data_IF_309014823543
#
_entry.id   IF_309014823543
#
_cell.length_a   1.000
_cell.length_b   1.000
_cell.length_c   1.000
_cell.angle_alpha   90.00
_cell.angle_beta   90.00
_cell.angle_gamma   90.00
#
_symmetry.space_group_name_H-M   'P 1'
#
loop_
_entity.id
_entity.type
_entity.pdbx_description
1 polymer ?
#
# COMPACT_ATOMS: atom_id res chain seq x y z
N UNK A 1 -22.40 15.24 -2.26
CA UNK A 1 -21.70 15.00 -1.57
C UNK A 1 -21.60 13.34 -1.78
N UNK A 2 -20.50 13.06 -1.38
CA UNK A 2 -20.58 11.47 -1.65
C UNK A 2 -20.97 10.82 -0.16
N UNK A 3 -22.12 9.53 -0.42
CA UNK A 3 -22.79 8.94 0.46
C UNK A 3 -21.87 8.03 1.54
N UNK A 4 -22.06 7.93 2.76
CA UNK A 4 -21.47 7.29 3.48
C UNK A 4 -21.78 5.97 3.39
N UNK A 5 -21.13 4.64 3.57
CA UNK A 5 -21.51 3.47 3.32
C UNK A 5 -20.72 2.56 4.67
N UNK A 6 -21.40 1.78 5.68
CA UNK A 6 -21.36 0.92 6.75
C UNK A 6 -21.42 0.12 6.43
N UNK A 7 -20.24 -1.16 6.37
CA UNK A 7 -20.57 -2.62 6.14
C UNK A 7 -20.24 -3.21 6.96
N UNK A 8 -20.10 -4.99 7.38
CA UNK A 8 -19.20 -5.23 8.45
C UNK A 8 -18.06 -6.45 7.35
N UNK A 9 -17.30 -6.59 8.16
CA UNK A 9 -16.60 -6.86 7.75
C UNK A 9 -16.68 -9.14 8.27
N UNK A 10 -15.60 -9.71 7.09
CA UNK A 10 -15.82 -10.89 7.82
C UNK A 10 -15.18 -11.52 9.33
N UNK A 11 -14.41 -10.58 9.70
CA UNK A 11 -14.04 -10.45 11.10
C UNK A 11 -15.20 -10.04 12.32
N UNK A 12 -16.04 -9.73 11.54
CA UNK A 12 -17.72 -9.38 12.21
C UNK A 12 -17.08 -7.35 12.77
N UNK A 13 -15.93 -6.72 12.50
CA UNK A 13 -15.76 -5.41 12.65
C UNK A 13 -16.99 -4.47 11.70
N UNK A 14 -16.73 -3.21 12.38
CA UNK A 14 -17.64 -2.18 11.33
C UNK A 14 -16.47 -1.57 10.47
N UNK A 15 -16.70 -1.23 8.76
CA UNK A 15 -15.91 -0.58 7.81
C UNK A 15 -16.86 0.23 7.42
N UNK A 16 -16.17 1.45 7.64
CA UNK A 16 -16.91 2.98 6.87
C UNK A 16 -16.54 3.66 6.00
N UNK A 17 -16.99 3.86 4.67
CA UNK A 17 -16.24 4.67 3.86
C UNK A 17 -17.27 5.31 2.69
N UNK A 18 -16.78 6.67 2.02
CA UNK A 18 -17.82 7.27 1.14
C UNK A 18 -17.62 6.44 -0.47
N UNK A 19 -18.48 6.35 -0.77
CA UNK A 19 -18.98 6.00 -2.27
C UNK A 19 -18.39 7.21 -2.92
N UNK A 20 -17.55 7.19 -3.30
CA UNK A 20 -16.43 8.11 -4.48
C UNK A 20 -15.32 6.62 -4.35
N UNK A 21 -15.14 6.64 -6.02
CA UNK A 21 -14.17 6.01 -6.18
C UNK A 21 -12.67 7.38 -6.39
N UNK A 22 -11.52 7.08 -5.23
CA UNK A 22 -10.44 8.04 -5.36
C UNK A 22 -9.39 7.44 -6.24
N UNK A 23 -9.19 6.21 -6.24
CA UNK A 23 -8.34 5.91 -7.46
C UNK A 23 -8.43 4.42 -8.02
N UNK A 24 -8.16 3.96 -9.23
CA UNK A 24 -7.98 3.00 -9.52
C UNK A 24 -7.33 2.30 -10.43
N UNK A 25 -6.76 0.87 -9.75
CA UNK A 25 -5.72 0.08 -9.86
C UNK A 25 -6.18 -0.86 -11.06
N UNK A 26 -5.13 -1.98 -11.35
CA UNK A 26 -5.63 -2.45 -13.07
C UNK A 26 -6.98 -3.41 -12.79
N UNK A 27 -7.33 -3.76 -11.42
CA UNK A 27 -8.31 -4.53 -11.19
C UNK A 27 -9.18 -3.65 -9.90
N UNK A 28 -9.03 -3.02 -9.40
CA UNK A 28 -9.61 -2.53 -7.95
C UNK A 28 -9.72 -1.07 -8.38
N UNK A 29 -11.33 -1.10 -7.64
CA UNK A 29 -11.12 0.49 -7.08
C UNK A 29 -11.29 0.58 -5.61
N UNK A 30 -10.55 1.86 -5.48
CA UNK A 30 -9.97 2.29 -4.29
C UNK A 30 -11.10 3.30 -3.76
N UNK A 31 -11.21 3.25 -2.47
CA UNK A 31 -12.48 4.23 -1.61
C UNK A 31 -11.91 4.60 -0.45
N UNK A 32 -11.41 5.32 0.20
CA UNK A 32 -11.73 6.32 1.20
C UNK A 32 -12.10 6.25 2.43
N UNK A 33 -12.22 5.72 3.67
CA UNK A 33 -12.53 5.15 4.62
C UNK A 33 -12.76 6.87 5.29
N UNK A 34 -13.78 7.14 5.95
CA UNK A 34 -14.65 8.29 6.59
C UNK A 34 -13.49 8.99 7.30
N UNK A 35 -12.83 8.25 8.31
CA UNK A 35 -11.66 8.85 9.74
C UNK A 35 -10.18 8.78 8.58
N UNK A 36 -9.83 8.19 7.40
CA UNK A 36 -8.75 8.28 6.06
C UNK A 36 -7.57 8.19 7.19
N UNK A 37 -8.05 6.60 7.66
CA UNK A 37 -7.19 5.83 8.15
C UNK A 37 -6.60 4.88 7.53
N UNK A 38 -7.87 4.39 6.90
CA UNK A 38 -7.54 2.82 5.60
C UNK A 38 -8.07 3.45 4.26
N UNK A 39 -7.90 2.22 3.35
CA UNK A 39 -8.53 2.55 1.97
C UNK A 39 -9.34 1.28 2.00
N UNK A 40 -10.34 1.45 1.46
CA UNK A 40 -11.15 -0.08 0.56
C UNK A 40 -11.17 -0.06 -0.67
N UNK A 41 -10.23 -1.39 -1.05
CA UNK A 41 -10.09 -1.99 -2.63
C UNK A 41 -11.17 -2.56 -3.01
N UNK A 42 -12.11 -2.33 -3.82
CA UNK A 42 -13.16 -3.34 -4.60
C UNK A 42 -12.70 -4.07 -5.26
N UNK A 43 -12.61 -5.52 -5.97
CA UNK A 43 -12.38 -6.17 -6.94
C UNK A 43 -13.38 -5.45 -8.30
N UNK A 44 -13.26 -4.91 -9.37
CA UNK A 44 -14.10 -5.10 -10.39
C UNK A 44 -15.02 -6.17 -11.08
N UNK A 45 -15.11 -7.07 -10.19
CA UNK A 45 -15.11 -8.40 -11.13
C UNK A 45 -15.58 -9.42 -9.85
N UNK A 46 -16.41 -10.10 -9.65
CA UNK A 46 -16.57 -11.29 -8.45
C UNK A 46 -15.70 -12.15 -8.84
N UNK A 47 -14.75 -12.06 -7.53
CA UNK A 47 -13.47 -13.01 -6.90
C UNK A 47 -14.03 -14.62 -7.29
N UNK A 48 -13.53 -15.46 -7.67
CA UNK A 48 -14.01 -16.54 -7.85
C UNK A 48 -13.41 -17.79 -6.30
N UNK A 49 -14.02 -19.04 -5.87
CA UNK A 49 -13.70 -19.54 -4.96
C UNK A 49 -12.53 -19.55 -4.21
N UNK A 50 -11.83 -19.96 -5.48
CA UNK A 50 -9.90 -19.98 -5.01
C UNK A 50 -9.37 -18.69 -4.80
N UNK A 51 -9.45 -17.97 -5.63
CA UNK A 51 -8.74 -16.59 -5.05
C UNK A 51 -9.69 -16.06 -3.55
N UNK A 52 -11.12 -16.56 -3.80
CA UNK A 52 -11.56 -15.56 -2.24
C UNK A 52 -10.62 -16.33 -1.23
N UNK A 53 -10.76 -17.92 -1.27
CA UNK A 53 -10.08 -18.63 -0.46
C UNK A 53 -7.98 -18.00 -0.25
N UNK A 54 -7.91 -17.49 -1.38
CA UNK A 54 -6.25 -16.93 -1.04
C UNK A 54 -6.30 -15.30 -0.50
N UNK A 55 -7.04 -15.14 -0.75
CA UNK A 55 -7.37 -13.79 0.25
C UNK A 55 -7.72 -13.72 1.36
N UNK A 56 -8.61 -14.52 1.84
CA UNK A 56 -8.87 -15.23 2.96
C UNK A 56 -7.48 -15.37 3.99
N UNK A 57 -6.61 -16.48 3.21
CA UNK A 57 -5.49 -16.73 4.00
C UNK A 57 -4.60 -15.81 3.78
N UNK A 58 -4.53 -14.58 3.03
CA UNK A 58 -3.48 -13.25 3.05
C UNK A 58 -3.65 -12.83 4.45
N UNK A 59 -5.26 -12.48 4.75
CA UNK A 59 -5.43 -11.99 5.28
C UNK A 59 -5.93 -12.46 7.04
N UNK A 60 -6.00 -14.04 6.97
CA UNK A 60 -6.22 -14.43 8.12
C UNK A 60 -5.02 -15.79 8.64
N UNK A 61 -4.75 -16.08 8.17
CA UNK A 61 -3.49 -16.73 7.82
C UNK A 61 -2.22 -16.51 7.98
N UNK A 62 -1.76 -15.54 6.69
CA UNK A 62 -0.39 -15.11 6.30
C UNK A 62 0.12 -14.21 7.53
N UNK A 63 -0.88 -12.92 7.84
CA UNK A 63 -1.24 -11.77 8.65
C UNK A 63 -0.34 -12.11 9.67
N UNK A 64 -0.72 -13.33 10.57
CA UNK A 64 0.08 -13.35 11.83
C UNK A 64 0.67 -14.03 12.22
N UNK A 65 1.68 -14.59 10.88
CA UNK A 65 2.92 -15.29 10.83
C UNK A 65 4.60 -14.31 10.23
N UNK A 66 3.63 -12.84 9.70
CA UNK A 66 4.53 -11.73 9.52
C UNK A 66 4.19 -10.79 10.40
N UNK A 67 3.48 -10.38 10.91
CA UNK A 67 3.17 -9.40 11.99
C UNK A 67 3.20 -10.26 13.54
N UNK A 68 4.03 -10.14 14.19
CA UNK A 68 4.36 -10.94 15.92
C UNK A 68 3.48 -10.02 16.87
N UNK A 69 3.09 -10.10 17.55
CA UNK A 69 2.63 -9.28 18.74
C UNK A 69 3.81 -8.78 19.61
N UNK A 70 4.90 -7.83 18.92
CA UNK A 70 6.28 -7.66 19.52
C UNK A 70 6.75 -6.88 18.85
N UNK A 71 7.79 -5.97 18.73
CA UNK A 71 8.55 -4.77 18.82
C UNK A 71 8.67 -5.18 16.75
N UNK A 72 9.17 -6.57 16.44
CA UNK A 72 9.44 -6.62 15.20
C UNK A 72 8.13 -6.65 14.55
N UNK A 73 6.88 -7.04 15.13
CA UNK A 73 5.88 -7.41 14.40
C UNK A 73 5.26 -5.88 13.86
N UNK A 74 5.27 -4.87 14.72
CA UNK A 74 4.85 -3.75 14.57
C UNK A 74 5.70 -2.66 13.97
N UNK A 75 7.24 -3.20 13.22
CA UNK A 75 8.26 -2.59 12.50
C UNK A 75 7.35 -3.00 11.08
N UNK A 76 7.25 -4.45 10.91
CA UNK A 76 6.48 -5.00 9.51
C UNK A 76 5.03 -4.42 9.04
N UNK A 77 4.50 -4.36 10.42
CA UNK A 77 2.93 -3.46 10.56
C UNK A 77 3.35 -1.89 9.01
N UNK A 78 4.15 -1.30 9.75
CA UNK A 78 4.90 0.14 9.28
C UNK A 78 5.13 -0.23 7.83
N UNK A 79 6.17 -1.26 7.45
CA UNK A 79 6.85 -1.63 6.45
C UNK A 79 5.79 -2.17 5.39
N UNK A 80 4.73 -2.96 5.35
CA UNK A 80 3.76 -3.59 4.43
C UNK A 80 2.43 -2.78 4.76
N UNK A 81 2.31 -2.54 3.51
CA UNK A 81 0.48 -2.48 3.42
C UNK A 81 -0.09 -3.42 3.23
N UNK A 82 -0.61 -3.82 4.24
CA UNK A 82 -1.14 -5.72 4.24
C UNK A 82 -2.52 -5.25 4.39
N UNK A 83 -2.97 -6.21 4.03
CA UNK A 83 -4.79 -6.53 4.02
C UNK A 83 -5.28 -6.73 5.30
N UNK A 84 -6.00 -6.19 6.20
CA UNK A 84 -6.52 -6.33 7.33
C UNK A 84 -8.05 -7.00 7.62
N UNK A 85 -8.57 -6.80 6.40
CA UNK A 85 -10.01 -7.45 6.61
C UNK A 85 -10.67 -7.22 5.57
N UNK A 86 -12.20 -8.23 5.40
CA UNK A 86 -12.05 -8.72 3.88
C UNK A 86 -13.72 -7.74 4.01
N UNK A 87 -14.17 -7.40 3.11
CA UNK A 87 -15.83 -7.23 3.30
C UNK A 87 -16.58 -7.40 2.17
N UNK A 88 -17.52 -7.04 2.02
CA UNK A 88 -18.42 -7.23 0.86
C UNK A 88 -19.67 -6.62 0.46
N UNK A 89 -19.45 -5.68 -0.61
CA UNK A 89 -20.88 -4.55 -1.38
C UNK A 89 -20.94 -4.88 -2.47
N UNK A 90 -22.13 -4.83 -3.04
CA UNK A 90 -22.94 -5.06 -3.97
C UNK A 90 -22.55 -6.43 -4.72
N UNK A 91 -22.17 -7.36 -4.39
CA UNK A 91 -21.80 -8.71 -4.74
C UNK A 91 -19.89 -8.90 -4.98
N UNK A 92 -19.30 -7.28 -4.64
CA UNK A 92 -17.87 -7.37 -4.85
C UNK A 92 -17.17 -7.80 -3.79
N UNK A 93 -16.47 -8.64 -3.60
CA UNK A 93 -14.99 -8.77 -2.53
C UNK A 93 -14.34 -7.20 -2.54
N UNK A 94 -14.18 -6.67 -1.49
CA UNK A 94 -13.08 -5.81 -0.90
C UNK A 94 -12.09 -6.38 -0.32
N UNK A 95 -11.16 -5.68 0.47
CA UNK A 95 -9.82 -5.76 1.15
C UNK A 95 -9.79 -4.42 1.72
N UNK A 96 -9.75 -4.09 2.82
CA UNK A 96 -9.77 -3.46 3.90
C UNK A 96 -7.79 -2.91 3.88
N UNK A 97 -6.92 -1.98 3.57
CA UNK A 97 -5.55 -1.78 3.74
C UNK A 97 -5.43 -0.70 4.39
N UNK A 98 -4.24 -0.32 5.33
CA UNK A 98 -3.73 0.67 6.00
C UNK A 98 -3.62 1.80 5.00
N UNK A 99 -3.98 3.64 5.44
CA UNK A 99 -3.45 4.22 4.94
C UNK A 99 -2.07 4.66 4.77
N UNK A 100 -1.53 4.69 3.04
CA UNK A 100 -0.24 5.28 3.89
C UNK A 100 0.29 6.34 4.26
N UNK A 101 1.67 5.73 4.85
CA UNK A 101 2.26 7.43 5.76
C UNK A 101 1.94 8.03 4.68
N UNK A 102 2.10 9.71 5.34
CA UNK A 102 2.75 10.99 4.57
C UNK A 102 4.02 11.07 3.85
N UNK A 103 5.06 10.55 4.85
CA UNK A 103 6.15 10.42 4.07
C UNK A 103 6.57 9.76 2.88
N UNK A 104 6.04 8.90 2.48
CA UNK A 104 5.81 7.94 1.04
C UNK A 104 5.16 9.01 0.02
N UNK A 105 4.74 10.00 0.65
CA UNK A 105 4.11 11.16 -0.90
C UNK A 105 5.20 12.30 -0.94
N UNK A 106 5.24 12.93 -2.13
CA UNK A 106 6.19 13.96 -2.42
C UNK A 106 5.42 15.10 -1.72
N UNK A 107 6.23 16.05 -1.08
CA UNK A 107 5.69 17.66 -0.17
C UNK A 107 6.32 18.45 -0.32
N UNK A 108 6.52 19.73 -0.27
CA UNK A 108 7.12 21.12 -0.43
C UNK A 108 8.14 21.01 -1.95
N UNK A 109 7.20 20.59 -2.91
CA UNK A 109 7.51 20.69 -4.42
C UNK A 109 7.03 21.79 -4.88
N UNK A 110 7.72 22.91 -5.84
CA UNK A 110 7.38 23.89 -6.50
C UNK A 110 6.45 23.66 -7.10
N UNK A 111 5.65 24.44 -7.18
CA UNK A 111 4.35 24.49 -8.52
C UNK A 111 5.11 24.60 -9.60
N UNK A 112 5.99 25.47 -9.90
CA UNK A 112 6.79 25.26 -11.14
C UNK A 112 7.31 24.09 -12.08
N UNK A 113 7.74 22.98 -10.47
CA UNK A 113 8.57 21.61 -11.16
C UNK A 113 7.41 21.14 -12.14
N UNK A 114 8.09 20.52 -13.25
CA UNK A 114 7.03 19.82 -14.41
C UNK A 114 6.65 18.31 -13.95
N UNK A 115 7.71 17.61 -13.45
CA UNK A 115 7.70 16.41 -13.70
C UNK A 115 7.05 15.56 -12.32
N UNK A 116 6.98 15.93 -11.08
CA UNK A 116 6.41 15.51 -9.87
C UNK A 116 5.60 16.66 -9.36
N UNK A 117 4.27 16.25 -8.48
CA UNK A 117 3.75 16.81 -7.79
C UNK A 117 3.24 16.80 -6.09
N UNK A 118 2.80 17.43 -6.00
CA UNK A 118 2.40 17.50 -4.23
C UNK A 118 1.24 16.51 -4.03
N UNK A 119 1.54 15.46 -3.24
CA UNK A 119 0.68 14.54 -3.15
C UNK A 119 1.14 13.11 -4.07
N UNK A 120 1.69 12.89 -4.64
CA UNK A 120 2.04 12.49 -6.09
C UNK A 120 3.26 11.02 -4.85
N UNK A 121 3.18 9.65 -5.36
CA UNK A 121 3.74 8.58 -4.63
C UNK A 121 4.94 8.47 -4.49
N UNK A 122 5.62 8.68 -3.84
CA UNK A 122 7.62 8.12 -4.03
C UNK A 122 7.58 7.10 -4.23
N UNK A 123 6.72 6.38 -5.36
CA UNK A 123 7.25 5.03 -5.57
C UNK A 123 8.67 4.77 -6.41
N UNK A 124 9.20 3.45 -6.22
CA UNK A 124 10.56 2.77 -6.40
C UNK A 124 11.34 3.39 -7.96
N UNK A 125 9.90 4.41 -9.06
CA UNK A 125 10.93 4.25 -10.26
C UNK A 125 11.49 5.68 -10.13
N UNK A 126 11.15 6.59 -9.51
CA UNK A 126 11.67 8.09 -9.16
C UNK A 126 13.20 7.76 -8.81
N UNK A 127 13.55 6.70 -8.09
CA UNK A 127 14.44 6.38 -7.89
C UNK A 127 15.82 5.06 -8.20
N UNK A 128 15.21 4.61 -9.29
CA UNK A 128 15.56 3.08 -9.67
C UNK A 128 17.39 3.57 -10.84
N UNK A 129 17.62 5.01 -10.51
CA UNK A 129 18.83 5.12 -11.15
C UNK A 129 19.33 6.62 -11.00
N UNK A 130 20.32 7.07 -10.94
CA UNK A 130 20.88 8.29 -10.68
C UNK A 130 20.35 9.04 -11.59
N UNK A 131 20.25 8.43 -13.01
CA UNK A 131 19.72 9.68 -14.15
C UNK A 131 18.46 10.21 -13.67
N UNK A 132 17.46 9.17 -13.33
CA UNK A 132 16.45 9.18 -12.79
C UNK A 132 16.09 10.99 -11.94
N UNK A 133 17.05 10.42 -10.55
CA UNK A 133 16.69 10.87 -9.25
C UNK A 133 17.46 12.62 -9.64
N UNK A 134 18.34 12.60 -10.46
CA UNK A 134 19.24 13.48 -10.73
C UNK A 134 18.56 14.36 -11.70
N UNK A 135 17.37 13.95 -12.58
CA UNK A 135 16.62 14.70 -13.57
C UNK A 135 15.15 15.16 -13.29
N UNK A 136 14.47 14.25 -12.00
CA UNK A 136 13.48 14.42 -11.78
C UNK A 136 13.19 14.42 -10.25
N UNK A 137 13.70 14.21 -9.67
CA UNK A 137 13.88 14.40 -8.20
C UNK A 137 14.20 15.60 -7.51
N UNK A 138 13.09 17.05 -6.92
CA UNK A 138 13.86 17.71 -6.45
C UNK A 138 14.55 17.78 -5.52
N UNK A 139 15.91 18.76 -5.27
CA UNK A 139 17.11 18.32 -4.22
C UNK A 139 16.62 17.79 -2.63
N UNK A 140 15.82 18.71 -2.48
CA UNK A 140 15.55 18.37 -0.86
C UNK A 140 14.19 17.12 -0.69
N UNK A 141 14.36 16.51 -1.70
CA UNK A 141 13.50 14.97 -1.93
C UNK A 141 14.33 13.65 -1.70
N UNK A 142 15.67 13.91 -2.70
CA UNK A 142 16.04 13.30 -3.20
C UNK A 142 17.40 11.98 -2.59
N UNK A 143 17.57 12.29 -1.06
CA UNK A 143 17.89 11.53 -0.28
C UNK A 143 19.51 11.67 -0.32
N UNK A 144 20.33 10.88 0.08
CA UNK A 144 21.88 10.46 -0.26
C UNK A 144 21.69 9.01 -0.74
N UNK A 145 23.61 8.62 -0.82
CA UNK A 145 23.61 7.55 -1.53
C UNK A 145 23.36 6.34 -0.21
N UNK A 146 23.50 6.80 0.83
CA UNK A 146 23.43 5.72 1.56
C UNK A 146 21.83 5.49 2.44
N UNK A 147 21.41 6.34 2.11
CA UNK A 147 19.61 6.42 2.02
C UNK A 147 18.77 5.39 1.40
N UNK A 148 19.48 5.67 -0.27
CA UNK A 148 19.21 4.86 -0.90
C UNK A 148 19.67 3.19 -0.85
N UNK A 149 20.97 3.21 -0.56
CA UNK A 149 21.37 1.59 0.00
C UNK A 149 20.57 1.39 0.97
N UNK A 150 20.40 2.42 2.11
CA UNK A 150 19.24 1.01 3.41
C UNK A 150 17.86 1.17 2.50
N UNK A 151 17.38 1.67 1.52
CA UNK A 151 16.18 1.14 1.05
C UNK A 151 16.34 0.07 0.19
N UNK A 152 17.32 -0.47 -0.36
CA UNK A 152 17.82 -1.31 -1.11
C UNK A 152 17.42 -2.43 -0.08
N UNK A 153 18.22 -2.77 0.83
CA UNK A 153 18.35 -3.76 2.14
C UNK A 153 16.76 -3.99 3.00
N UNK A 154 16.17 -2.55 3.21
CA UNK A 154 14.91 -2.71 3.29
C UNK A 154 13.80 -3.56 2.79
N UNK A 155 14.03 -3.15 1.26
CA UNK A 155 13.37 -4.12 0.28
C UNK A 155 13.52 -5.56 0.08
N UNK A 156 14.66 -5.79 0.28
CA UNK A 156 15.58 -6.98 0.04
C UNK A 156 15.28 -7.98 1.58
N UNK A 157 14.79 -7.29 2.76
CA UNK A 157 14.60 -7.69 4.03
C UNK A 157 13.06 -8.12 4.19
N UNK A 158 12.47 -7.24 3.98
CA UNK A 158 10.59 -7.38 3.32
C UNK A 158 10.53 -8.23 2.29
N UNK A 159 11.59 -8.57 1.52
CA UNK A 159 11.10 -10.09 0.10
C UNK A 159 11.44 -11.42 1.27
N UNK A 160 12.76 -10.92 1.76
CA UNK A 160 12.98 -12.73 3.07
C UNK A 160 12.01 -12.59 4.21
N UNK A 161 11.52 -11.59 4.05
CA UNK A 161 10.39 -11.52 5.36
C UNK A 161 9.18 -12.64 4.63
N UNK A 162 8.39 -12.21 3.56
CA UNK A 162 7.60 -12.81 2.77
C UNK A 162 8.15 -14.22 2.67
N UNK A 163 9.20 -14.12 1.98
CA UNK A 163 9.72 -16.19 2.03
C UNK A 163 9.40 -16.76 2.95
N UNK A 164 10.19 -16.12 4.43
CA UNK A 164 10.07 -16.99 5.41
C UNK A 164 8.50 -17.50 5.95
N UNK A 165 7.46 -16.35 5.62
CA UNK A 165 6.29 -17.09 5.83
C UNK A 165 5.55 -17.65 4.80
N UNK A 166 6.37 -18.09 3.32
CA UNK A 166 5.97 -19.27 2.30
C UNK A 166 5.07 -18.41 1.52
N UNK A 167 5.24 -17.21 1.19
CA UNK A 167 4.57 -16.22 0.82
C UNK A 167 6.14 -15.96 -0.41
N UNK A 168 5.59 -15.63 -1.92
CA UNK A 168 6.58 -14.43 -3.02
C UNK A 168 5.57 -13.77 -3.30
N UNK A 169 6.13 -12.31 -3.53
CA UNK A 169 5.65 -11.25 -3.96
C UNK A 169 5.38 -11.32 -5.95
N UNK A 170 4.89 -12.02 -6.04
CA UNK A 170 5.03 -11.66 -7.69
C UNK A 170 4.76 -10.83 -8.69
N UNK A 171 4.69 -9.44 -7.96
CA UNK A 171 5.01 -8.56 -8.48
C UNK A 171 5.54 -7.86 -8.25
N UNK A 172 6.71 -7.85 -7.82
CA UNK A 172 7.59 -7.07 -6.77
C UNK A 172 8.44 -5.90 -7.95
N UNK A 173 7.36 -5.03 -8.19
CA UNK A 173 7.63 -3.83 -9.53
C UNK A 173 7.90 -2.60 -8.74
N UNK A 174 8.47 -1.56 -9.29
CA UNK A 174 9.10 -0.35 -9.07
C UNK A 174 7.38 0.18 -8.60
N UNK A 175 6.40 0.47 -9.08
CA UNK A 175 4.96 0.92 -8.79
C UNK A 175 4.56 0.45 -7.37
N UNK A 176 5.14 -0.85 -7.51
CA UNK A 176 4.43 -1.39 -5.71
C UNK A 176 5.14 -1.33 -4.55
N UNK A 177 6.51 -0.63 -4.22
CA UNK A 177 7.42 -0.40 -3.30
C UNK A 177 6.94 1.59 -3.13
N UNK A 178 6.84 1.88 -2.18
CA UNK A 178 6.73 3.18 -1.85
C UNK A 178 8.38 2.99 -0.93
N UNK A 179 8.55 4.39 -1.12
CA UNK A 179 10.47 4.69 -0.75
C UNK A 179 10.26 6.26 0.21
N UNK A 180 11.07 6.46 1.28
CA UNK A 180 10.99 7.50 1.89
C UNK A 180 12.35 7.70 1.99
N UNK A 181 13.44 8.40 1.18
CA UNK A 181 14.98 8.39 1.28
C UNK A 181 15.46 9.06 1.76
N UNK A 182 14.72 10.01 2.78
CA UNK A 182 14.85 11.23 3.67
C UNK A 182 15.38 10.82 5.38
#
# INVERSE_FOLDING_TARGET
>A
MANKVTLTATDGSTVEFYDEIKAQGGVKDVYFSVDKTYVVAFYRKPVNGNDKARINDIVNVHRPRIFTNDKAGQYWADFFAWPTKIVEWRGLTGIVIPFYDKKFFFSGIDPSWAFIKNGQEKNGKWFSSAKLINKFVPVNQKGTFLTRLHMCIKIARGTRRLHAAGLAHSDLSYNNVLVDPL
#
